data_IF_301413976815
#
_entry.id   IF_301413976815
#
_cell.length_a   1.000
_cell.length_b   1.000
_cell.length_c   1.000
_cell.angle_alpha   90.00
_cell.angle_beta   90.00
_cell.angle_gamma   90.00
#
_symmetry.space_group_name_H-M   'P 1'
#
loop_
_entity.id
_entity.type
_entity.pdbx_description
1 polymer ?
#
# COMPACT_ATOMS: atom_id res chain seq x y z
N UNK A 1 -42.03 -48.61 41.84
CA UNK A 1 -42.56 -47.61 42.89
C UNK A 1 -42.19 -46.16 42.19
N UNK A 2 -43.40 -45.73 41.36
CA UNK A 2 -44.04 -44.61 41.82
C UNK A 2 -43.46 -43.64 42.43
N UNK A 3 -43.84 -42.29 41.46
CA UNK A 3 -44.54 -41.55 41.18
C UNK A 3 -44.27 -39.82 40.32
N UNK A 4 -44.11 -39.83 39.08
CA UNK A 4 -45.73 -38.55 39.10
C UNK A 4 -45.23 -37.29 39.36
N UNK A 5 -45.22 -36.33 38.67
CA UNK A 5 -45.83 -35.35 38.15
C UNK A 5 -45.74 -33.85 38.91
N UNK A 6 -45.35 -33.01 37.95
CA UNK A 6 -46.32 -31.93 37.80
C UNK A 6 -46.28 -30.69 36.83
N UNK A 7 -46.53 -30.48 35.35
CA UNK A 7 -46.77 -29.41 34.65
C UNK A 7 -47.28 -28.60 35.61
N UNK A 8 -46.64 -27.19 34.97
CA UNK A 8 -46.99 -25.92 35.71
C UNK A 8 -46.79 -24.95 34.23
N UNK A 9 -48.05 -25.17 33.68
CA UNK A 9 -48.14 -23.96 32.64
C UNK A 9 -48.23 -22.51 33.02
N UNK A 10 -46.97 -21.86 32.55
CA UNK A 10 -46.92 -20.03 32.84
C UNK A 10 -47.93 -19.37 31.37
N UNK A 11 -49.33 -19.32 31.54
CA UNK A 11 -49.71 -18.47 30.49
C UNK A 11 -49.09 -16.59 30.32
N UNK A 12 -48.82 -16.89 29.36
CA UNK A 12 -48.27 -15.36 29.05
C UNK A 12 -50.38 -14.61 28.44
N UNK A 13 -50.00 -13.19 28.68
CA UNK A 13 -50.57 -12.34 28.84
C UNK A 13 -50.58 -11.96 27.63
N UNK A 14 -51.97 -11.85 26.78
CA UNK A 14 -52.24 -11.20 25.73
C UNK A 14 -52.22 -9.87 25.76
N UNK A 15 -51.75 -8.89 24.79
CA UNK A 15 -51.27 -7.51 25.35
C UNK A 15 -52.05 -7.12 23.82
N UNK A 16 -53.31 -6.45 24.14
CA UNK A 16 -54.42 -5.68 23.56
C UNK A 16 -53.79 -4.74 22.09
N UNK A 17 -54.13 -5.58 20.96
CA UNK A 17 -54.12 -4.71 19.69
C UNK A 17 -53.16 -3.26 19.15
N UNK A 18 -52.19 -3.92 18.57
CA UNK A 18 -51.25 -2.63 17.70
C UNK A 18 -52.23 -2.28 16.56
N UNK A 19 -52.22 -1.03 15.80
CA UNK A 19 -52.64 -0.68 14.81
C UNK A 19 -52.43 -1.02 13.59
N UNK A 20 -52.85 -1.44 12.57
CA UNK A 20 -51.66 -2.19 11.30
C UNK A 20 -51.57 -0.84 10.61
N UNK A 21 -50.26 -1.15 9.86
CA UNK A 21 -49.42 0.55 9.51
C UNK A 21 -50.41 0.31 7.98
N UNK A 22 -50.74 1.61 7.89
CA UNK A 22 -51.03 2.28 7.15
C UNK A 22 -50.17 2.03 5.57
N UNK A 23 -50.45 1.12 4.48
CA UNK A 23 -49.82 1.35 3.24
C UNK A 23 -49.51 2.74 2.78
N UNK A 24 -48.78 3.70 2.74
CA UNK A 24 -48.28 4.69 1.72
C UNK A 24 -48.27 4.14 0.56
N UNK A 25 -49.03 4.56 -0.30
CA UNK A 25 -48.81 4.14 -1.94
C UNK A 25 -48.75 5.75 -2.72
N UNK A 26 -47.97 5.22 -3.39
CA UNK A 26 -47.41 6.94 -4.05
C UNK A 26 -45.26 6.49 -4.45
N UNK A 27 -45.73 6.23 -5.44
CA UNK A 27 -44.58 6.62 -6.93
C UNK A 27 -43.38 7.35 -6.25
N UNK A 28 -42.43 6.56 -6.03
CA UNK A 28 -41.18 7.75 -5.79
C UNK A 28 -40.29 6.05 -6.12
N UNK A 29 -39.83 5.61 -7.42
CA UNK A 29 -39.30 4.39 -7.66
C UNK A 29 -38.24 5.27 -8.40
N UNK A 30 -38.55 6.35 -8.86
CA UNK A 30 -37.54 7.21 -9.72
C UNK A 30 -36.11 8.15 -9.14
N UNK A 31 -36.49 8.47 -8.05
CA UNK A 31 -35.26 9.06 -7.56
C UNK A 31 -34.59 8.32 -6.39
N UNK A 32 -35.15 7.15 -6.30
CA UNK A 32 -34.01 6.19 -5.03
C UNK A 32 -33.00 5.42 -6.11
N UNK A 33 -33.24 5.25 -7.30
CA UNK A 33 -32.28 4.97 -8.28
C UNK A 33 -31.50 5.64 -8.77
N UNK A 34 -31.14 7.28 -8.71
CA UNK A 34 -30.42 8.49 -8.74
C UNK A 34 -29.69 8.69 -7.89
N UNK A 35 -29.89 8.30 -6.65
CA UNK A 35 -29.67 8.51 -5.46
C UNK A 35 -28.46 7.50 -5.19
N UNK A 36 -29.14 6.37 -5.22
CA UNK A 36 -28.10 5.23 -5.34
C UNK A 36 -26.85 4.62 -6.23
N UNK A 37 -27.77 5.42 -7.44
CA UNK A 37 -26.08 5.41 -8.54
C UNK A 37 -24.75 6.59 -8.26
N UNK A 38 -25.54 7.81 -7.49
CA UNK A 38 -24.15 8.69 -6.97
C UNK A 38 -23.71 8.61 -6.07
N UNK A 39 -24.21 7.48 -5.19
CA UNK A 39 -23.42 7.15 -3.99
C UNK A 39 -22.63 6.00 -4.32
N UNK A 40 -22.90 5.26 -5.02
CA UNK A 40 -21.69 3.96 -6.08
C UNK A 40 -21.07 4.70 -6.55
N UNK A 41 -21.42 6.04 -7.46
CA UNK A 41 -20.15 6.58 -8.15
C UNK A 41 -19.26 7.24 -7.23
N UNK A 42 -19.54 8.12 -6.16
CA UNK A 42 -18.95 8.74 -4.69
C UNK A 42 -18.02 7.34 -4.31
N UNK A 43 -18.47 6.20 -3.87
CA UNK A 43 -17.96 4.92 -3.11
C UNK A 43 -16.83 5.06 -4.34
N UNK A 44 -17.31 4.70 -5.81
CA UNK A 44 -16.24 3.97 -6.73
C UNK A 44 -15.00 5.40 -7.38
N UNK A 45 -15.48 6.46 -6.86
CA UNK A 45 -14.43 7.65 -6.88
C UNK A 45 -13.38 7.68 -5.50
N UNK A 46 -13.79 7.75 -4.28
CA UNK A 46 -13.15 7.43 -3.23
C UNK A 46 -12.17 6.67 -3.06
N UNK A 47 -12.51 5.09 -4.11
CA UNK A 47 -11.80 4.06 -4.17
C UNK A 47 -10.30 4.46 -5.35
N UNK A 48 -10.33 5.12 -5.94
CA UNK A 48 -9.23 5.19 -6.71
C UNK A 48 -8.60 6.12 -6.52
N UNK A 49 -8.14 7.12 -5.05
CA UNK A 49 -7.57 7.71 -4.67
C UNK A 49 -6.54 6.98 -3.67
N UNK A 50 -6.29 5.74 -4.21
CA UNK A 50 -4.58 5.42 -3.70
C UNK A 50 -3.60 6.49 -3.29
N UNK A 51 -3.63 7.36 -2.41
CA UNK A 51 -2.39 7.92 -2.23
C UNK A 51 -1.30 6.97 -2.42
N UNK A 52 -0.46 7.04 -3.24
CA UNK A 52 0.81 6.22 -3.27
C UNK A 52 1.71 6.93 -1.79
N UNK A 53 1.54 6.81 -0.89
CA UNK A 53 2.31 7.62 0.26
C UNK A 53 3.96 7.09 0.41
N UNK A 54 5.01 7.96 0.53
CA UNK A 54 6.33 7.58 0.78
C UNK A 54 5.92 7.51 1.87
N UNK A 55 7.26 6.99 3.10
CA UNK A 55 7.35 5.92 4.01
C UNK A 55 8.62 6.95 4.40
N UNK A 56 9.20 7.30 5.70
CA UNK A 56 10.20 7.88 6.62
C UNK A 56 10.69 7.06 7.69
N UNK A 57 11.50 5.58 6.86
CA UNK A 57 11.69 4.61 8.33
C UNK A 57 12.59 5.12 9.44
N UNK A 58 12.22 4.13 10.50
CA UNK A 58 13.39 4.05 11.17
C UNK A 58 14.68 2.91 11.01
N UNK A 59 15.76 3.34 11.25
CA UNK A 59 17.37 2.62 11.16
C UNK A 59 16.79 1.29 12.10
N UNK A 60 16.39 0.68 12.51
CA UNK A 60 15.86 -0.38 13.29
C UNK A 60 15.14 -1.02 12.56
N UNK A 61 14.32 -0.63 11.94
CA UNK A 61 12.81 -1.15 11.00
C UNK A 61 13.35 -1.49 9.76
N UNK A 62 14.04 -0.73 9.12
CA UNK A 62 14.88 -0.86 7.49
C UNK A 62 15.82 -1.85 8.06
N UNK A 63 16.54 -1.95 9.05
CA UNK A 63 17.67 -3.25 8.83
C UNK A 63 17.20 -4.64 9.18
N UNK A 64 15.89 -4.30 10.09
CA UNK A 64 15.27 -5.53 9.96
C UNK A 64 14.52 -6.16 8.75
N UNK A 65 13.73 -5.39 7.84
CA UNK A 65 13.31 -5.40 6.25
C UNK A 65 14.21 -5.60 5.57
N UNK A 66 15.27 -5.05 5.42
CA UNK A 66 16.13 -5.65 4.55
C UNK A 66 17.22 -7.01 4.92
N UNK A 67 17.36 -7.20 6.41
CA UNK A 67 17.89 -8.46 6.91
C UNK A 67 16.96 -9.36 6.20
N UNK A 68 15.69 -9.55 6.78
CA UNK A 68 14.56 -10.11 5.87
C UNK A 68 14.66 -10.96 4.47
N UNK A 69 14.90 -9.95 3.92
CA UNK A 69 15.42 -9.74 2.22
C UNK A 69 16.33 -10.00 1.77
N UNK A 70 17.56 -10.52 2.71
CA UNK A 70 18.57 -11.26 2.42
C UNK A 70 19.24 -10.47 2.16
N UNK A 71 19.36 -8.73 2.26
CA UNK A 71 20.72 -8.02 1.92
C UNK A 71 21.63 -8.52 2.46
N UNK A 72 21.64 -8.69 4.05
CA UNK A 72 23.18 -9.03 4.46
C UNK A 72 23.97 -10.12 4.04
N UNK A 73 25.14 -9.10 3.97
CA UNK A 73 26.49 -10.55 2.90
C UNK A 73 25.92 -10.31 1.18
N UNK A 74 24.60 -10.08 1.07
CA UNK A 74 24.77 -10.02 -0.61
C UNK A 74 25.67 -9.53 -0.91
N UNK A 75 26.17 -9.97 -2.41
CA UNK A 75 27.45 -9.57 -3.23
C UNK A 75 28.48 -9.08 -1.81
N UNK A 76 28.57 -9.71 -1.26
CA UNK A 76 29.59 -9.12 -0.09
C UNK A 76 29.33 -7.86 0.51
N UNK A 77 28.62 -7.27 0.68
CA UNK A 77 27.98 -6.16 1.10
C UNK A 77 26.91 -6.71 2.59
N UNK A 78 27.71 -6.09 3.74
CA UNK A 78 26.88 -6.56 4.91
C UNK A 78 25.92 -5.52 4.98
N UNK A 79 25.00 -5.41 6.36
CA UNK A 79 23.67 -4.81 6.46
C UNK A 79 23.81 -3.25 6.62
N UNK A 80 25.11 -2.87 7.31
CA UNK A 80 25.42 -2.03 7.66
C UNK A 80 25.49 -0.84 6.10
N UNK A 81 26.40 -1.54 5.49
CA UNK A 81 26.36 -1.04 3.86
C UNK A 81 25.28 -0.27 3.34
N UNK A 82 24.30 -1.32 3.64
CA UNK A 82 22.80 -0.99 2.58
C UNK A 82 22.10 0.24 3.63
N UNK A 83 22.41 0.15 5.00
CA UNK A 83 21.85 1.10 6.11
C UNK A 83 22.39 2.51 5.80
N UNK A 84 24.00 2.21 5.49
CA UNK A 84 24.19 3.22 5.54
C UNK A 84 24.16 4.06 3.82
N UNK A 85 24.25 3.53 3.00
CA UNK A 85 23.52 3.87 1.55
C UNK A 85 22.08 4.21 1.55
N UNK A 86 21.13 3.78 2.47
CA UNK A 86 20.05 4.29 2.39
C UNK A 86 20.18 5.58 3.40
N UNK A 87 20.96 5.48 4.05
CA UNK A 87 20.96 7.21 5.47
C UNK A 87 21.29 8.52 4.11
N UNK A 88 22.56 8.21 3.73
CA UNK A 88 23.14 8.97 2.57
C UNK A 88 22.42 9.92 1.36
N UNK A 89 21.52 8.62 1.24
CA UNK A 89 20.56 8.94 0.07
C UNK A 89 19.66 9.20 0.14
N UNK A 90 19.00 8.83 1.18
CA UNK A 90 17.27 9.92 1.05
C UNK A 90 17.20 9.94 2.66
N UNK A 91 18.14 9.38 3.39
CA UNK A 91 17.62 9.96 4.92
C UNK A 91 16.42 8.75 5.31
N UNK A 92 16.74 7.83 4.70
CA UNK A 92 15.23 6.44 4.54
C UNK A 92 13.77 7.02 4.25
N UNK A 93 14.03 7.77 3.57
CA UNK A 93 12.51 8.36 3.05
C UNK A 93 12.55 7.52 1.84
N UNK A 94 11.54 6.99 1.78
CA UNK A 94 10.89 6.13 0.43
C UNK A 94 10.46 6.98 -0.58
N UNK A 95 10.41 8.22 -0.47
CA UNK A 95 8.69 9.14 -1.22
C UNK A 95 10.05 10.34 -1.58
N UNK A 96 10.97 10.08 -1.23
CA UNK A 96 12.30 11.39 -1.73
C UNK A 96 12.24 11.57 -3.14
N UNK A 97 12.20 11.93 -3.89
CA UNK A 97 12.71 12.38 -5.90
C UNK A 97 13.88 13.37 -5.71
N UNK A 98 14.65 13.24 -6.19
CA UNK A 98 15.50 14.01 -6.60
C UNK A 98 15.65 14.95 -8.60
N UNK A 99 15.61 15.92 -8.35
CA UNK A 99 15.78 16.20 -9.91
C UNK A 99 17.39 16.50 -10.10
N UNK A 100 17.98 15.51 -11.25
CA UNK A 100 19.07 15.79 -12.08
C UNK A 100 19.43 17.19 -12.96
N UNK A 101 20.74 17.63 -13.06
CA UNK A 101 20.65 18.47 -13.90
C UNK A 101 20.24 18.11 -15.70
N UNK A 102 20.73 16.56 -16.04
CA UNK A 102 20.64 15.87 -17.00
C UNK A 102 18.98 15.30 -17.35
N UNK A 103 18.28 16.22 -16.12
CA UNK A 103 16.52 15.66 -16.48
C UNK A 103 15.94 14.71 -16.13
N UNK A 104 17.48 13.81 -15.29
CA UNK A 104 16.80 12.00 -15.06
C UNK A 104 16.50 12.61 -13.49
N UNK A 105 15.91 11.70 -12.95
CA UNK A 105 15.52 11.47 -11.32
C UNK A 105 16.14 10.38 -10.68
N UNK A 106 16.07 10.88 -9.30
CA UNK A 106 16.61 9.58 -8.34
C UNK A 106 15.74 9.49 -7.47
N UNK A 107 15.25 8.37 -7.24
CA UNK A 107 14.02 8.16 -6.55
C UNK A 107 14.12 7.09 -5.36
N UNK A 108 14.12 7.24 -3.95
CA UNK A 108 13.42 6.21 -3.33
C UNK A 108 14.53 6.19 -2.41
N UNK A 109 14.15 5.09 -1.45
CA UNK A 109 15.12 5.46 -0.60
C UNK A 109 16.27 5.12 -0.44
N UNK A 110 16.38 4.38 -1.73
CA UNK A 110 18.37 4.77 -2.27
C UNK A 110 18.92 5.52 -3.66
N UNK A 111 17.78 6.30 -3.57
CA UNK A 111 17.62 7.29 -5.14
C UNK A 111 18.30 6.74 -6.16
N UNK A 112 17.59 5.65 -6.85
CA UNK A 112 17.94 5.11 -7.54
C UNK A 112 17.61 5.69 -9.20
N UNK A 113 18.47 5.78 -9.68
CA UNK A 113 18.33 6.99 -11.06
C UNK A 113 17.66 6.18 -12.30
N UNK A 114 16.60 7.58 -12.66
CA UNK A 114 15.55 7.19 -14.22
C UNK A 114 16.85 6.84 -15.20
N UNK A 115 17.89 7.31 -15.23
CA UNK A 115 18.80 7.01 -16.42
C UNK A 115 18.84 6.24 -17.14
N UNK A 116 18.81 5.18 -16.40
CA UNK A 116 19.64 3.37 -16.68
C UNK A 116 18.52 2.77 -15.87
N UNK A 117 17.98 2.41 -14.21
CA UNK A 117 17.07 1.42 -14.00
C UNK A 117 15.66 1.55 -13.64
N UNK A 118 15.24 2.48 -13.89
CA UNK A 118 13.60 2.68 -13.70
C UNK A 118 13.30 3.46 -15.21
N UNK A 119 12.08 3.42 -15.77
CA UNK A 119 11.11 4.68 -16.38
C UNK A 119 10.30 5.54 -15.62
N UNK A 120 11.28 6.96 -15.64
CA UNK A 120 10.40 8.22 -14.90
C UNK A 120 9.09 8.73 -16.27
N UNK A 121 8.99 7.97 -17.41
CA UNK A 121 8.05 8.55 -18.54
C UNK A 121 8.42 9.66 -19.32
N UNK A 122 9.37 10.26 -18.75
CA UNK A 122 9.66 11.30 -19.16
C UNK A 122 10.78 11.46 -20.40
N UNK A 123 11.45 10.44 -20.16
CA UNK A 123 12.82 10.63 -21.42
C UNK A 123 13.08 8.96 -21.70
N UNK A 124 13.61 8.51 -22.51
CA UNK A 124 13.71 7.37 -22.87
C UNK A 124 14.94 6.47 -21.90
N UNK A 125 14.55 5.74 -21.31
CA UNK A 125 15.57 4.83 -20.32
C UNK A 125 15.71 3.63 -20.88
N UNK A 126 16.86 3.04 -20.69
CA UNK A 126 16.73 1.07 -20.30
C UNK A 126 16.31 0.77 -19.66
N UNK A 127 15.89 0.94 -18.45
CA UNK A 127 14.93 0.16 -17.72
C UNK A 127 15.04 -0.63 -17.13
N UNK A 128 16.63 -0.87 -16.34
CA UNK A 128 17.34 -1.78 -15.93
C UNK A 128 16.81 -3.34 -15.39
N UNK A 129 15.84 -1.98 -14.21
CA UNK A 129 15.05 -2.58 -13.36
C UNK A 129 13.72 -3.32 -13.85
N UNK A 130 12.98 -2.80 -14.86
CA UNK A 130 12.03 -3.22 -15.34
C UNK A 130 10.76 -2.47 -14.28
N UNK A 131 10.75 -1.60 -13.88
CA UNK A 131 9.84 -0.99 -13.28
C UNK A 131 9.63 0.59 -13.75
N UNK A 132 8.59 1.13 -13.26
CA UNK A 132 8.50 2.78 -13.08
C UNK A 132 9.34 3.39 -12.38
N UNK A 133 9.75 4.45 -11.89
CA UNK A 133 9.94 5.16 -10.54
C UNK A 133 9.13 5.42 -10.06
N UNK A 134 8.24 5.63 -9.67
CA UNK A 134 7.08 5.46 -8.96
C UNK A 134 7.07 4.34 -7.90
N UNK A 135 7.79 3.05 -8.79
CA UNK A 135 7.07 2.17 -7.75
C UNK A 135 7.85 2.18 -6.73
N UNK A 136 9.29 2.85 -6.55
CA UNK A 136 9.66 3.03 -5.81
C UNK A 136 9.91 4.18 -4.28
N UNK A 137 8.52 4.66 -5.03
CA UNK A 137 7.95 5.59 -4.27
C UNK A 137 7.36 5.57 -2.95
N UNK A 138 7.19 4.30 -2.81
CA UNK A 138 6.12 3.47 -2.04
C UNK A 138 6.10 3.51 -0.76
N UNK A 139 5.84 2.76 0.27
CA UNK A 139 6.25 2.66 1.61
C UNK A 139 6.28 0.62 2.15
N UNK A 140 6.41 0.15 0.65
CA UNK A 140 6.99 -1.20 0.37
C UNK A 140 8.08 -1.39 -0.06
N UNK A 141 9.26 -1.55 0.50
CA UNK A 141 10.56 -1.59 -0.39
C UNK A 141 10.88 -3.11 -0.34
N UNK A 142 9.97 -3.58 -1.88
CA UNK A 142 10.29 -4.56 -1.90
C UNK A 142 10.91 -4.38 -3.38
N UNK A 143 10.34 -3.38 -4.62
CA UNK A 143 10.98 -2.81 -5.89
C UNK A 143 12.50 -2.15 -5.39
N UNK A 144 12.27 -1.12 -4.76
CA UNK A 144 13.76 -0.96 -4.03
C UNK A 144 14.25 -1.84 -4.07
N UNK A 145 14.08 -2.73 -3.25
CA UNK A 145 14.95 -4.08 -2.59
C UNK A 145 15.61 -4.78 -4.00
N UNK A 146 15.01 -5.01 -4.66
CA UNK A 146 14.72 -5.94 -6.15
C UNK A 146 15.93 -5.14 -7.04
N UNK A 147 15.76 -3.79 -7.46
CA UNK A 147 16.14 -3.12 -8.05
C UNK A 147 17.51 -3.18 -7.48
N UNK A 148 17.61 -2.61 -6.28
CA UNK A 148 19.04 -2.41 -5.91
C UNK A 148 20.36 -3.97 -5.72
N UNK A 149 19.57 -4.52 -5.26
CA UNK A 149 20.41 -6.28 -5.97
C UNK A 149 20.75 -6.83 -7.33
N UNK A 150 20.19 -5.80 -8.09
CA UNK A 150 20.38 -6.14 -10.10
C UNK A 150 21.63 -4.74 -10.08
N UNK A 151 21.65 -3.53 -9.16
CA UNK A 151 22.19 -2.63 -9.44
C UNK A 151 23.87 -3.35 -9.01
N UNK A 152 23.67 -3.48 -7.67
CA UNK A 152 25.27 -4.72 -6.93
C UNK A 152 25.76 -5.51 -7.73
N UNK A 153 24.74 -6.17 -8.64
CA UNK A 153 25.36 -7.05 -9.71
C UNK A 153 26.42 -6.51 -10.61
N UNK A 154 26.46 -5.39 -11.35
CA UNK A 154 26.67 -4.88 -12.01
C UNK A 154 28.51 -4.19 -12.02
N UNK A 155 28.98 -3.73 -12.84
CA UNK A 155 30.58 -4.13 -12.32
C UNK A 155 31.10 -3.10 -11.34
N UNK A 156 30.18 -1.84 -11.32
CA UNK A 156 30.41 -0.69 -10.17
C UNK A 156 30.24 -1.42 -9.33
N UNK A 157 29.44 -2.40 -9.00
CA UNK A 157 29.04 -2.70 -7.60
C UNK A 157 28.06 -1.28 -6.75
N UNK A 158 28.17 -1.49 -5.75
CA UNK A 158 27.68 -0.38 -4.48
C UNK A 158 27.93 0.95 -5.10
N UNK A 159 29.27 1.27 -5.56
CA UNK A 159 29.70 2.63 -6.29
C UNK A 159 29.62 3.02 -7.33
N UNK A 160 28.04 2.36 -7.57
CA UNK A 160 27.13 2.80 -8.57
C UNK A 160 26.48 3.88 -8.16
N UNK A 161 26.02 3.86 -7.16
CA UNK A 161 25.15 5.00 -6.58
C UNK A 161 26.38 6.65 -6.25
#
# INVERSE_FOLDING_TARGET
MTSQEAAGGFRTPLCPGAPLPRTPGGSEHSSGLLRMTHLILLALLTCLTSVVEGKIFSRCELAQQLKVAGLDGYHGYSLANWICLAFYESHFNTGLVDHQADGSTSNGIFQINSHLWCDDLTHPSPNICDLHCSDLLTSSLNDDITCAMRIVQSAGGMGTW
#
